data_IF_916879296101
#
_entry.id   IF_916879296101
#
_cell.length_a   1.000
_cell.length_b   1.000
_cell.length_c   1.000
_cell.angle_alpha   90.00
_cell.angle_beta   90.00
_cell.angle_gamma   90.00
#
_symmetry.space_group_name_H-M   'P 1'
#
loop_
_entity.id
_entity.type
_entity.pdbx_description
1 polymer ?
#
# COMPACT_ATOMS: atom_id res chain seq x y z
N UNK A 1 -8.84 19.02 -25.72
CA UNK A 1 -7.71 18.29 -25.06
C UNK A 1 -8.62 17.74 -24.21
N UNK A 2 -9.11 16.06 -24.17
CA UNK A 2 -9.76 15.10 -23.30
C UNK A 2 -8.55 14.88 -22.23
N UNK A 3 -8.90 15.24 -21.03
CA UNK A 3 -8.32 15.05 -19.84
C UNK A 3 -8.72 13.98 -19.36
N UNK A 4 -8.21 12.87 -19.94
CA UNK A 4 -8.18 11.64 -19.77
C UNK A 4 -8.30 11.80 -17.51
N UNK A 5 -9.16 11.01 -17.09
CA UNK A 5 -9.17 11.26 -16.14
C UNK A 5 -8.16 10.73 -15.19
N UNK A 6 -7.75 11.01 -14.32
CA UNK A 6 -6.34 10.32 -13.34
C UNK A 6 -6.65 8.43 -13.37
N UNK A 7 -5.84 7.79 -13.76
CA UNK A 7 -5.98 6.71 -13.80
C UNK A 7 -4.94 6.26 -12.55
N UNK A 8 -4.78 5.98 -10.91
CA UNK A 8 -4.63 5.97 -9.93
C UNK A 8 -3.65 4.58 -10.02
N UNK A 9 -1.99 4.68 -10.26
CA UNK A 9 -1.46 3.32 -10.04
C UNK A 9 -1.45 2.50 -9.04
N UNK A 10 -1.60 2.93 -7.73
CA UNK A 10 -1.98 2.29 -6.63
C UNK A 10 -3.30 1.52 -6.86
N UNK A 11 -4.51 2.49 -6.66
CA UNK A 11 -5.50 1.78 -7.15
C UNK A 11 -5.62 0.33 -8.18
N UNK A 12 -5.10 0.83 -9.29
CA UNK A 12 -4.88 -0.56 -10.63
C UNK A 12 -3.99 -1.53 -9.71
N UNK A 13 -2.91 -1.40 -9.22
CA UNK A 13 -1.99 -2.71 -9.01
C UNK A 13 -2.41 -3.39 -7.54
N UNK A 14 -3.60 -2.48 -7.13
CA UNK A 14 -4.56 -3.21 -5.79
C UNK A 14 -5.35 -3.97 -6.37
N UNK A 15 -6.04 -3.33 -7.77
CA UNK A 15 -6.95 -4.23 -8.19
C UNK A 15 -6.82 -5.80 -9.00
N UNK A 16 -5.32 -5.55 -9.56
CA UNK A 16 -4.13 -6.57 -9.72
C UNK A 16 -4.06 -7.98 -8.97
N UNK A 17 -3.67 -7.07 -7.99
CA UNK A 17 -3.22 -8.71 -7.28
C UNK A 17 -4.63 -9.29 -7.00
N UNK A 18 -6.36 -9.16 -7.55
CA UNK A 18 -7.28 -10.14 -7.33
C UNK A 18 -7.78 -10.34 -8.96
N UNK A 19 -7.59 -9.61 -9.64
CA UNK A 19 -8.34 -9.69 -11.02
C UNK A 19 -7.80 -10.44 -11.77
N UNK A 20 -8.50 -11.73 -12.12
CA UNK A 20 -7.83 -12.75 -13.05
C UNK A 20 -6.39 -13.36 -12.15
N UNK A 21 -6.27 -13.38 -11.33
CA UNK A 21 -5.11 -13.70 -11.09
C UNK A 21 -5.79 -14.28 -8.89
N UNK A 22 -4.94 -15.83 -8.54
CA UNK A 22 -5.26 -16.21 -7.29
C UNK A 22 -4.69 -15.45 -6.20
N UNK A 23 -4.92 -14.58 -5.61
CA UNK A 23 -4.11 -14.07 -4.66
C UNK A 23 -4.01 -15.14 -3.17
N UNK A 24 -2.68 -14.76 -3.11
CA UNK A 24 -1.86 -15.66 -1.64
C UNK A 24 -1.28 -14.89 -0.98
N UNK A 25 -2.26 -15.57 0.16
CA UNK A 25 -2.45 -15.03 1.70
C UNK A 25 -1.06 -14.42 2.24
N UNK A 26 -0.01 -14.85 1.97
CA UNK A 26 1.53 -14.78 2.66
C UNK A 26 2.72 -14.25 1.90
N UNK A 27 2.04 -14.01 0.89
CA UNK A 27 3.46 -13.27 0.14
C UNK A 27 3.86 -11.73 0.37
N UNK A 28 5.07 -11.67 1.30
CA UNK A 28 4.99 -10.47 1.52
C UNK A 28 5.02 -9.37 0.65
N UNK A 29 5.94 -9.79 -0.68
CA UNK A 29 5.80 -8.49 -1.55
C UNK A 29 4.77 -7.88 -2.06
N UNK A 30 3.56 -8.19 -2.06
CA UNK A 30 2.33 -7.81 -2.25
C UNK A 30 2.18 -6.33 -2.04
N UNK A 31 2.52 -6.17 -0.62
CA UNK A 31 1.98 -4.80 0.00
C UNK A 31 2.83 -3.82 -0.44
N UNK A 32 4.26 -3.89 -0.60
CA UNK A 32 5.41 -3.68 -0.71
C UNK A 32 5.19 -3.26 -2.08
N UNK A 33 4.60 -3.83 -3.41
CA UNK A 33 4.40 -3.46 -4.88
C UNK A 33 3.47 -2.96 -4.86
N UNK A 34 2.42 -2.43 -4.21
CA UNK A 34 1.48 -1.59 -3.93
C UNK A 34 1.47 -0.36 -3.61
N UNK A 35 2.71 -0.36 -2.43
CA UNK A 35 3.19 0.76 -1.73
C UNK A 35 4.25 1.66 -2.39
N UNK A 36 4.95 0.70 -3.45
CA UNK A 36 5.67 1.37 -4.84
C UNK A 36 5.01 2.64 -5.76
N UNK A 37 3.49 2.02 -5.97
CA UNK A 37 2.99 2.88 -6.86
C UNK A 37 2.48 3.84 -6.25
N UNK A 38 2.33 4.22 -4.74
CA UNK A 38 2.20 5.56 -4.28
C UNK A 38 2.99 6.84 -4.61
N UNK A 39 4.27 6.32 -4.73
CA UNK A 39 5.37 7.53 -5.41
C UNK A 39 5.24 7.90 -7.06
N UNK A 40 4.71 6.83 -7.46
CA UNK A 40 4.64 7.11 -8.66
C UNK A 40 3.26 7.90 -9.04
N UNK A 41 2.46 7.71 -8.19
CA UNK A 41 0.94 8.88 -8.28
C UNK A 41 1.12 9.90 -7.42
N UNK A 42 1.88 10.15 -6.50
CA UNK A 42 2.62 11.62 -6.25
C UNK A 42 2.84 12.62 -7.39
N UNK A 43 4.68 11.62 -7.99
CA UNK A 43 4.82 12.02 -8.71
C UNK A 43 3.79 12.82 -10.13
N UNK A 44 3.44 12.01 -10.67
CA UNK A 44 2.25 11.85 -11.82
C UNK A 44 0.76 13.04 -11.50
N UNK A 45 0.79 13.73 -10.26
CA UNK A 45 -0.13 14.78 -9.71
C UNK A 45 0.41 16.48 -9.89
N UNK A 46 2.15 16.24 -10.15
CA UNK A 46 2.54 17.51 -9.85
C UNK A 46 2.23 18.78 -9.12
N UNK A 47 1.66 18.32 -8.03
CA UNK A 47 1.01 18.61 -6.86
C UNK A 47 2.17 19.38 -6.09
N UNK A 48 3.62 18.86 -6.01
CA UNK A 48 4.73 19.67 -4.92
C UNK A 48 5.71 19.88 -6.22
N UNK A 49 5.95 20.74 -6.56
CA UNK A 49 7.15 21.51 -7.34
C UNK A 49 8.35 20.74 -7.01
N UNK A 50 8.50 20.49 -5.54
CA UNK A 50 9.81 20.39 -5.29
C UNK A 50 9.94 18.18 -4.83
N UNK A 51 9.19 18.22 -4.70
CA UNK A 51 8.52 16.37 -5.08
C UNK A 51 9.52 16.25 -6.47
N UNK A 52 8.79 16.43 -7.53
CA UNK A 52 8.63 16.55 -8.32
C UNK A 52 10.43 16.86 -9.64
N UNK A 53 10.38 17.89 -8.81
CA UNK A 53 12.47 18.15 -9.50
C UNK A 53 13.15 17.05 -8.64
N UNK A 54 12.70 16.77 -6.77
CA UNK A 54 14.34 15.83 -6.78
C UNK A 54 13.98 14.57 -7.31
N UNK A 55 12.62 13.72 -7.75
CA UNK A 55 12.61 12.85 -8.10
C UNK A 55 13.16 12.92 -9.42
N UNK A 56 12.91 13.80 -10.43
CA UNK A 56 13.64 13.98 -11.96
C UNK A 56 15.53 14.00 -11.51
N UNK A 57 15.50 14.68 -10.84
CA UNK A 57 16.92 14.61 -10.91
C UNK A 57 17.80 13.85 -10.12
N UNK A 58 16.96 12.53 -9.80
CA UNK A 58 17.36 11.40 -8.93
C UNK A 58 18.01 11.65 -7.67
N UNK A 59 17.76 12.74 -7.09
CA UNK A 59 18.16 13.29 -5.77
C UNK A 59 17.28 12.27 -4.65
N UNK A 60 15.90 11.80 -4.69
CA UNK A 60 15.11 11.07 -4.39
C UNK A 60 14.49 9.32 -4.40
N UNK A 61 14.42 9.01 -4.17
CA UNK A 61 14.48 7.21 -4.45
C UNK A 61 13.56 6.45 -3.47
N UNK A 62 13.04 5.21 -3.99
CA UNK A 62 12.76 4.90 -3.64
C UNK A 62 13.45 3.90 -3.06
N UNK A 63 13.43 3.13 -1.21
CA UNK A 63 14.32 2.09 -0.79
C UNK A 63 13.75 1.05 -1.24
N UNK A 64 14.73 0.17 -2.03
CA UNK A 64 14.78 -1.08 -2.49
C UNK A 64 15.83 -1.85 -1.71
N UNK A 65 15.98 -2.32 -0.33
CA UNK A 65 16.47 -3.34 0.36
C UNK A 65 16.28 -4.65 0.24
N UNK A 66 15.79 -5.41 -1.54
CA UNK A 66 15.69 -6.70 -1.96
C UNK A 66 16.57 -7.05 -2.70
N UNK A 67 18.31 -6.31 -2.87
CA UNK A 67 18.72 -6.95 -3.75
C UNK A 67 20.02 -7.46 -2.62
N UNK A 68 19.83 -8.24 -2.38
CA UNK A 68 21.53 -9.18 -1.80
C UNK A 68 21.29 -10.64 -2.60
N UNK A 69 22.27 -11.09 -2.83
CA UNK A 69 22.62 -12.06 -3.40
C UNK A 69 22.53 -13.04 -2.13
N UNK A 70 21.49 -13.80 -2.14
CA UNK A 70 22.22 -15.17 -0.87
C UNK A 70 21.93 -15.16 0.44
N UNK A 71 21.28 -14.22 0.85
CA UNK A 71 20.48 -13.32 2.16
C UNK A 71 18.69 -13.59 1.79
N UNK A 72 18.54 -14.62 3.76
CA UNK A 72 16.88 -14.13 3.50
C UNK A 72 16.11 -13.13 3.30
N UNK A 73 15.43 -12.27 3.19
CA UNK A 73 15.07 -10.96 3.26
C UNK A 73 14.74 -10.67 4.16
N UNK A 74 14.86 -9.34 5.32
CA UNK A 74 13.96 -9.10 6.43
C UNK A 74 13.53 -7.53 6.29
N UNK A 75 12.15 -7.71 5.21
CA UNK A 75 11.54 -6.25 4.60
C UNK A 75 12.64 -5.19 4.26
N UNK A 76 12.32 -4.27 2.85
CA UNK A 76 12.67 -2.86 2.66
C UNK A 76 12.56 -2.82 1.49
N UNK A 77 11.49 -1.71 1.63
CA UNK A 77 9.93 -1.57 2.79
C UNK A 77 9.49 -0.08 2.05
N UNK A 78 9.00 0.29 0.55
CA UNK A 78 8.27 0.68 -0.09
C UNK A 78 8.58 2.66 0.73
N UNK A 79 9.71 2.76 1.49
CA UNK A 79 9.90 3.96 1.63
C UNK A 79 10.87 4.83 0.86
N UNK A 80 10.77 6.21 0.61
CA UNK A 80 11.16 7.02 -0.08
C UNK A 80 11.89 8.19 0.77
N UNK A 81 12.99 8.69 0.01
CA UNK A 81 13.64 9.84 0.63
C UNK A 81 15.22 9.37 -0.37
N UNK A 82 16.44 10.42 0.57
CA UNK A 82 17.24 11.06 0.30
C UNK A 82 18.42 9.80 -0.07
N UNK A 83 18.66 9.89 -1.51
CA UNK A 83 19.92 8.94 -2.13
C UNK A 83 20.63 9.13 -1.15
N UNK A 84 21.45 8.32 -0.85
CA UNK A 84 23.08 8.37 -0.16
C UNK A 84 23.59 8.76 -0.67
N UNK A 85 24.83 10.16 -0.72
CA UNK A 85 25.50 10.60 -1.74
C UNK A 85 26.89 9.55 -1.88
N UNK A 86 26.84 9.26 -3.27
CA UNK A 86 27.68 8.51 -3.82
C UNK A 86 27.26 7.10 -4.31
N UNK A 87 26.37 7.06 -3.71
CA UNK A 87 25.21 5.67 -4.96
C UNK A 87 24.35 5.55 -6.11
N UNK A 88 24.42 4.72 -6.54
CA UNK A 88 23.80 4.96 -8.06
C UNK A 88 22.01 5.42 -7.90
N UNK A 89 21.45 5.62 -8.83
CA UNK A 89 20.15 5.49 -8.49
C UNK A 89 19.84 4.82 -9.82
N UNK A 90 19.05 3.53 -9.51
CA UNK A 90 18.97 2.81 -10.42
C UNK A 90 17.09 3.07 -11.28
N UNK A 91 17.09 3.74 -12.66
CA UNK A 91 16.20 3.81 -13.52
C UNK A 91 15.11 2.32 -13.64
N UNK A 92 14.12 1.99 -13.30
CA UNK A 92 13.57 0.59 -14.14
C UNK A 92 11.80 1.56 -15.17
N UNK A 93 12.25 0.77 -15.81
CA UNK A 93 11.47 0.43 -17.11
C UNK A 93 10.00 0.35 -16.80
N UNK A 94 9.46 1.78 -17.09
CA UNK A 94 8.02 1.94 -16.83
C UNK A 94 7.69 2.26 -15.74
N UNK A 95 8.74 2.78 -14.73
CA UNK A 95 8.49 4.29 -13.21
C UNK A 95 9.48 5.10 -13.87
N UNK A 96 8.86 5.79 -12.85
CA UNK A 96 9.46 7.43 -13.35
C UNK A 96 10.43 7.89 -11.78
N UNK A 97 9.79 7.11 -10.57
CA UNK A 97 10.64 7.19 -9.38
C UNK A 97 11.82 6.14 -9.59
N UNK A 98 13.45 6.52 -9.24
CA UNK A 98 14.26 5.74 -9.07
C UNK A 98 14.26 4.61 -7.72
N UNK A 99 15.42 3.58 -7.90
CA UNK A 99 15.67 2.90 -6.66
C UNK A 99 16.85 3.00 -6.27
N UNK A 100 16.96 3.16 -4.80
CA UNK A 100 18.36 3.08 -4.18
C UNK A 100 18.55 2.82 -2.72
N UNK A 101 19.60 2.88 -2.01
CA UNK A 101 19.85 3.03 -0.42
C UNK A 101 19.51 4.48 -0.32
N UNK A 102 18.59 4.55 0.79
CA UNK A 102 18.19 6.08 1.25
C UNK A 102 19.23 6.42 2.83
N UNK A 103 19.40 7.10 2.72
CA UNK A 103 20.18 8.31 4.08
C UNK A 103 18.87 8.61 4.94
N UNK A 104 17.79 9.27 4.51
CA UNK A 104 16.84 10.10 5.39
C UNK A 104 15.56 9.24 4.77
N UNK A 105 14.93 9.08 5.96
CA UNK A 105 13.03 8.67 5.72
C UNK A 105 11.97 9.92 5.27
N UNK A 106 11.73 10.40 4.13
CA UNK A 106 10.91 11.54 3.71
C UNK A 106 9.42 11.37 3.55
N UNK A 107 8.99 10.19 3.19
CA UNK A 107 7.64 9.33 3.27
C UNK A 107 8.00 7.92 3.16
N UNK A 108 6.61 7.42 4.16
CA UNK A 108 6.80 5.77 4.40
C UNK A 108 5.22 5.04 3.64
N UNK A 109 5.33 4.59 3.13
CA UNK A 109 4.03 3.92 2.79
C UNK A 109 4.18 2.30 3.41
N UNK A 110 2.89 1.89 4.25
CA UNK A 110 2.44 0.61 4.76
C UNK A 110 1.24 -0.17 3.81
N UNK A 111 1.41 -1.28 3.22
CA UNK A 111 -0.31 -1.57 2.66
C UNK A 111 -0.52 -2.95 3.27
N UNK A 112 -1.53 -3.19 4.25
CA UNK A 112 -2.05 -4.44 4.72
C UNK A 112 -3.35 -4.75 3.82
N UNK A 113 -3.74 -5.86 3.69
CA UNK A 113 -4.92 -6.28 2.92
C UNK A 113 -5.72 -7.87 3.79
N UNK A 114 -6.81 -7.69 4.87
CA UNK A 114 -7.46 -8.46 4.77
C UNK A 114 -8.80 -8.70 3.90
N UNK A 115 -8.15 -10.22 3.30
CA UNK A 115 -8.84 -10.77 2.34
C UNK A 115 -10.25 -11.96 3.03
N UNK A 116 -9.64 -12.23 3.85
CA UNK A 116 -10.48 -13.38 5.01
C UNK A 116 -10.24 -13.36 6.35
N UNK A 117 -11.17 -14.47 7.53
CA UNK A 117 -10.97 -13.97 8.49
C UNK A 117 -10.11 -12.72 9.62
N UNK A 118 -10.39 -11.38 9.46
CA UNK A 118 -10.46 -10.38 9.70
C UNK A 118 -10.00 -9.86 11.35
N UNK A 119 -11.00 -10.79 12.23
CA UNK A 119 -11.08 -10.23 13.31
C UNK A 119 -10.18 -11.82 14.06
N UNK A 120 -9.78 -12.61 13.44
CA UNK A 120 -8.57 -13.26 13.69
C UNK A 120 -7.50 -12.57 13.98
N UNK A 121 -7.27 -12.41 12.32
CA UNK A 121 -5.87 -11.42 12.41
C UNK A 121 -6.21 -10.33 12.23
N UNK A 122 -6.85 -8.92 13.05
CA UNK A 122 -6.89 -7.72 13.03
C UNK A 122 -6.17 -7.51 14.28
N UNK A 123 -5.55 -7.92 14.78
CA UNK A 123 -4.50 -7.48 16.35
C UNK A 123 -3.21 -7.93 15.72
N UNK A 124 -2.74 -8.80 14.90
CA UNK A 124 -1.21 -8.86 13.78
C UNK A 124 -1.24 -7.82 12.92
N UNK A 125 -2.08 -7.38 12.33
CA UNK A 125 -2.19 -6.53 11.67
C UNK A 125 -2.15 -5.18 11.91
N UNK A 126 -2.96 -4.46 13.15
CA UNK A 126 -2.43 -3.10 14.13
C UNK A 126 -1.23 -3.41 14.61
N UNK A 127 -0.66 -4.00 15.37
CA UNK A 127 0.32 -4.37 15.53
C UNK A 127 1.65 -4.29 14.36
N UNK A 128 1.52 -4.90 13.32
CA UNK A 128 2.11 -4.57 11.95
C UNK A 128 2.12 -2.95 12.24
N UNK A 129 0.90 -2.52 11.80
CA UNK A 129 1.12 -1.41 11.18
C UNK A 129 1.64 -0.61 12.57
N UNK A 130 1.63 -0.23 13.58
CA UNK A 130 1.93 -0.02 14.64
C UNK A 130 3.83 0.27 14.77
N UNK A 131 4.20 -0.77 14.26
CA UNK A 131 5.72 -1.59 15.11
C UNK A 131 5.91 -0.52 13.54
N UNK A 132 5.62 -0.51 12.26
CA UNK A 132 6.08 0.24 10.82
C UNK A 132 6.35 1.52 10.95
N UNK A 133 4.63 2.78 11.99
CA UNK A 133 5.58 3.99 11.51
C UNK A 133 5.87 4.52 12.77
N UNK A 134 5.99 3.56 13.85
CA UNK A 134 7.24 3.37 14.98
C UNK A 134 8.33 3.69 14.30
N UNK A 135 8.94 2.58 13.43
CA UNK A 135 10.17 2.37 12.69
C UNK A 135 9.99 3.84 11.92
N UNK A 136 9.04 4.13 10.99
CA UNK A 136 9.09 5.42 9.93
C UNK A 136 9.84 6.35 11.45
N UNK A 137 9.42 6.78 12.59
CA UNK A 137 9.76 7.60 13.12
C UNK A 137 11.36 7.33 13.91
N UNK A 138 11.49 6.81 14.06
CA UNK A 138 12.71 6.10 15.58
C UNK A 138 14.01 6.68 14.96
N UNK A 139 14.30 7.29 13.92
CA UNK A 139 15.71 8.07 13.58
C UNK A 139 15.92 9.92 13.88
N UNK A 140 14.32 10.05 14.52
CA UNK A 140 14.37 11.38 14.74
C UNK A 140 13.43 12.41 13.47
N UNK A 141 13.80 11.81 12.29
CA UNK A 141 12.92 12.61 11.78
C UNK A 141 11.26 12.76 11.50
N UNK A 142 10.94 13.33 10.89
CA UNK A 142 9.15 13.46 10.89
C UNK A 142 9.05 13.16 9.17
N UNK A 143 8.74 11.81 9.01
CA UNK A 143 8.45 11.54 7.75
C UNK A 143 6.67 11.73 7.56
N UNK A 144 6.08 11.75 6.08
CA UNK A 144 5.01 11.62 6.16
C UNK A 144 4.50 9.95 5.79
N UNK A 145 4.12 9.51 7.40
CA UNK A 145 3.42 8.33 7.11
C UNK A 145 2.38 8.18 6.98
N UNK A 146 2.20 6.93 5.60
CA UNK A 146 0.78 6.80 5.06
C UNK A 146 0.86 5.14 5.47
N UNK A 147 -0.78 4.94 5.61
CA UNK A 147 -1.03 3.58 5.40
C UNK A 147 -2.26 3.08 4.50
N UNK A 148 -2.45 2.09 3.66
CA UNK A 148 -3.10 1.72 2.95
C UNK A 148 -3.77 0.53 3.39
N UNK A 149 -5.17 0.38 4.25
CA UNK A 149 -5.31 -1.06 4.35
C UNK A 149 -6.58 -2.02 3.42
N UNK A 150 -6.70 -2.64 2.60
CA UNK A 150 -7.42 -3.26 1.53
C UNK A 150 -8.44 -4.41 2.64
N UNK A 151 -9.50 -4.33 2.73
CA UNK A 151 -10.66 -4.42 3.59
C UNK A 151 -11.83 -5.37 2.30
N UNK A 152 -11.81 -6.76 2.38
CA UNK A 152 -12.45 -7.95 1.65
C UNK A 152 -14.41 -7.27 2.09
N UNK A 153 -15.07 -7.18 1.21
CA UNK A 153 -16.42 -7.28 1.34
C UNK A 153 -17.60 -8.07 0.78
N UNK A 154 -16.52 -9.70 0.23
CA UNK A 154 -17.15 -10.21 -0.65
C UNK A 154 -17.91 -11.03 0.45
N UNK A 155 -19.16 -11.65 0.04
CA UNK A 155 -20.06 -12.76 0.24
C UNK A 155 -19.46 -13.94 0.21
N UNK A 156 -18.86 -14.16 -0.06
CA UNK A 156 -17.75 -15.74 0.07
C UNK A 156 -16.54 -15.35 -0.35
N UNK A 157 -15.62 -16.31 0.07
CA UNK A 157 -14.50 -16.17 -0.03
C UNK A 157 -13.54 -17.67 -0.48
N UNK A 158 -12.57 -17.90 -1.18
CA UNK A 158 -11.70 -19.24 -0.95
C UNK A 158 -9.96 -18.65 -0.80
N UNK A 159 -10.10 -19.47 0.25
CA UNK A 159 -8.34 -19.23 0.61
C UNK A 159 -7.55 -20.84 0.39
N UNK A 160 -6.44 -20.32 -0.81
CA UNK A 160 -5.22 -21.68 -0.90
C UNK A 160 -4.81 -21.85 -0.03
N UNK A 161 -3.78 -22.93 0.63
CA UNK A 161 -2.78 -23.53 1.20
C UNK A 161 -2.09 -24.36 0.41
N UNK A 162 -0.97 -24.06 -0.57
CA UNK A 162 -0.37 -24.55 -1.49
C UNK A 162 -1.65 -24.70 -2.26
N UNK A 163 -1.74 -26.19 -3.15
CA UNK A 163 -2.81 -26.24 -4.01
C UNK A 163 -4.53 -26.36 -3.19
N UNK A 164 -4.57 -26.64 -1.84
CA UNK A 164 -5.84 -26.91 -1.29
C UNK A 164 -6.70 -25.53 -1.20
N UNK A 165 -8.10 -25.59 -1.31
CA UNK A 165 -8.77 -24.48 -1.75
C UNK A 165 -9.76 -24.87 -0.21
N UNK A 166 -9.57 -23.23 0.74
CA UNK A 166 -10.68 -23.51 1.74
C UNK A 166 -12.00 -22.09 1.75
N UNK A 167 -13.15 -22.62 0.93
CA UNK A 167 -13.95 -21.90 0.70
C UNK A 167 -14.60 -21.46 2.35
N UNK A 168 -15.38 -20.12 2.35
CA UNK A 168 -15.82 -20.15 3.14
C UNK A 168 -17.49 -20.18 3.20
N UNK A 169 -18.07 -20.37 4.50
CA UNK A 169 -19.05 -21.41 4.75
C UNK A 169 -21.08 -19.96 5.08
N UNK A 170 -19.72 -19.15 5.79
CA UNK A 170 -21.03 -17.76 6.02
C UNK A 170 -21.33 -18.53 7.92
N UNK A 171 -21.11 -19.51 8.58
CA UNK A 171 -21.01 -20.18 9.13
C UNK A 171 -19.96 -20.30 10.37
N UNK A 172 -18.91 -21.58 10.42
CA UNK A 172 -17.76 -22.00 11.05
C UNK A 172 -16.82 -20.96 10.21
N UNK A 173 -16.55 -20.94 9.16
CA UNK A 173 -16.04 -19.81 8.76
C UNK A 173 -16.61 -18.77 7.82
N UNK A 174 -16.96 -17.51 8.69
CA UNK A 174 -17.40 -16.60 8.02
C UNK A 174 -17.11 -16.13 6.72
N UNK A 175 -17.89 -15.65 5.87
CA UNK A 175 -17.91 -14.66 4.79
C UNK A 175 -17.15 -13.28 5.05
N UNK A 176 -16.29 -12.90 4.40
CA UNK A 176 -15.47 -11.06 4.77
C UNK A 176 -16.36 -10.41 5.29
N UNK A 177 -17.91 -10.13 4.36
CA UNK A 177 -18.92 -9.19 4.95
C UNK A 177 -19.24 -9.11 6.25
N UNK A 178 -19.44 -10.54 6.78
CA UNK A 178 -19.46 -10.45 8.31
C UNK A 178 -18.59 -9.96 8.97
N UNK A 179 -17.60 -9.68 9.08
CA UNK A 179 -16.39 -9.17 9.92
C UNK A 179 -15.61 -7.93 9.24
N UNK A 180 -16.13 -7.31 7.84
CA UNK A 180 -15.26 -6.32 7.45
C UNK A 180 -15.61 -4.86 8.29
N UNK A 181 -17.12 -4.55 8.82
CA UNK A 181 -17.35 -3.73 9.43
C UNK A 181 -16.50 -3.09 10.91
N UNK A 182 -16.09 -4.52 11.23
CA UNK A 182 -16.10 -4.12 12.73
C UNK A 182 -14.25 -4.23 12.18
N UNK A 183 -14.00 -4.90 11.43
CA UNK A 183 -12.34 -5.45 11.08
C UNK A 183 -12.09 -3.22 10.85
N UNK A 184 -12.72 -2.81 10.07
CA UNK A 184 -12.50 -1.54 9.31
C UNK A 184 -12.57 -0.16 10.85
N UNK A 185 -13.87 -0.71 11.88
CA UNK A 185 -13.83 0.25 12.96
C UNK A 185 -12.69 0.44 14.09
N UNK A 186 -12.07 -1.14 14.16
CA UNK A 186 -10.96 -1.14 14.97
C UNK A 186 -9.91 -0.70 14.37
N UNK A 187 -9.36 -0.58 13.29
CA UNK A 187 -8.68 -0.16 12.48
C UNK A 187 -8.55 1.56 12.72
N UNK A 188 -10.05 1.78 12.30
CA UNK A 188 -9.96 3.28 12.22
C UNK A 188 -9.62 4.29 13.75
N UNK A 189 -10.05 3.29 14.64
CA UNK A 189 -10.52 3.64 16.25
C UNK A 189 -9.02 3.39 16.58
N UNK A 190 -7.93 2.81 16.43
CA UNK A 190 -6.55 1.70 17.23
C UNK A 190 -5.72 2.71 16.26
N UNK A 191 -5.73 2.63 14.99
CA UNK A 191 -4.31 2.66 13.88
C UNK A 191 -4.08 4.29 13.07
N UNK A 192 -5.32 4.79 12.63
CA UNK A 192 -5.64 5.58 11.72
C UNK A 192 -4.91 7.06 12.48
N UNK A 193 -4.94 7.05 13.59
CA UNK A 193 -4.77 8.25 14.12
C UNK A 193 -2.80 8.16 14.41
N UNK A 194 -2.12 7.03 13.94
CA UNK A 194 -1.02 6.60 14.38
C UNK A 194 -0.15 7.41 12.95
N UNK A 195 -0.65 7.44 11.47
CA UNK A 195 -0.12 7.71 10.58
C UNK A 195 -0.97 9.72 10.32
N UNK A 196 -0.23 10.01 9.55
CA UNK A 196 -0.81 10.93 8.73
C UNK A 196 -1.24 10.94 8.08
N UNK A 197 -1.68 9.89 6.93
CA UNK A 197 -2.86 9.65 5.63
C UNK A 197 -2.60 7.65 6.05
N UNK A 198 -4.74 8.12 6.09
CA UNK A 198 -5.17 6.24 6.49
C UNK A 198 -5.83 6.20 5.64
N UNK A 199 -5.78 5.05 4.72
CA UNK A 199 -6.77 4.65 3.64
C UNK A 199 -7.42 3.66 3.84
N UNK A 200 -8.52 3.37 3.79
CA UNK A 200 -9.72 2.02 3.48
C UNK A 200 -9.77 1.80 2.11
N UNK A 201 -9.27 0.75 1.57
CA UNK A 201 -9.13 0.05 0.58
C UNK A 201 -10.88 -1.14 0.34
N UNK A 202 -12.09 -0.36 0.64
CA UNK A 202 -13.14 -1.27 0.18
C UNK A 202 -13.58 -2.19 -1.02
N UNK A 203 -13.21 -3.47 -1.12
CA UNK A 203 -13.22 -4.01 -1.91
C UNK A 203 -14.12 -5.28 -2.44
N UNK A 204 -14.54 -6.41 -2.91
CA UNK A 204 -15.09 -7.81 -3.72
C UNK A 204 -14.20 -8.82 -4.11
N UNK A 205 -13.56 -9.22 -3.85
CA UNK A 205 -12.81 -10.20 -4.18
C UNK A 205 -13.50 -11.85 -3.85
N UNK A 206 -13.53 -12.93 -4.55
CA UNK A 206 -14.07 -14.03 -4.03
C UNK A 206 -13.21 -15.04 -4.19
N UNK A 207 -11.79 -15.19 -4.89
CA UNK A 207 -10.76 -15.75 -5.35
C UNK A 207 -10.83 -17.04 -5.61
N UNK A 208 -12.26 -16.94 -6.07
CA UNK A 208 -12.56 -18.11 -6.50
C UNK A 208 -13.23 -18.29 -8.35
N UNK A 209 -12.89 -19.08 -8.88
CA UNK A 209 -13.46 -19.28 -10.85
C UNK A 209 -12.66 -18.19 -11.18
N UNK A 210 -13.25 -17.54 -11.66
CA UNK A 210 -12.40 -16.36 -12.74
C UNK A 210 -11.56 -14.85 -11.91
N UNK A 211 -11.62 -15.28 -10.77
CA UNK A 211 -11.02 -14.21 -9.60
C UNK A 211 -11.56 -12.68 -10.11
N UNK A 212 -12.86 -12.69 -9.88
CA UNK A 212 -13.39 -11.33 -9.95
C UNK A 212 -13.27 -10.66 -8.72
N UNK A 213 -13.22 -9.15 -9.37
CA UNK A 213 -12.76 -7.96 -8.45
C UNK A 213 -13.78 -7.12 -8.87
N UNK A 214 -14.51 -6.30 -7.42
CA UNK A 214 -15.01 -5.02 -7.44
C UNK A 214 -14.68 -3.89 -6.67
N UNK A 215 -14.66 -2.77 -6.96
CA UNK A 215 -14.61 -1.51 -5.56
C UNK A 215 -16.47 -1.76 -5.24
N UNK A 216 -16.51 -1.24 -3.64
CA UNK A 216 -17.61 -1.56 -3.25
C UNK A 216 -18.02 -0.14 -3.77
N UNK A 217 -17.45 1.01 -3.74
CA UNK A 217 -17.64 2.08 -4.47
C UNK A 217 -16.53 2.87 -4.85
N UNK A 218 -15.97 2.90 -6.63
CA UNK A 218 -15.13 3.09 -6.86
C UNK A 218 -14.76 4.84 -6.81
N UNK A 219 -16.03 5.45 -6.70
CA UNK A 219 -15.83 6.53 -6.74
C UNK A 219 -15.28 7.41 -5.97
N UNK A 220 -15.93 7.26 -4.47
CA UNK A 220 -15.80 7.02 -3.15
C UNK A 220 -14.29 7.07 -2.57
N UNK A 221 -13.79 5.91 -3.45
CA UNK A 221 -11.99 5.26 -3.49
C UNK A 221 -11.21 6.09 -4.60
N UNK A 222 -11.59 6.44 -5.20
CA UNK A 222 -10.82 6.93 -6.35
C UNK A 222 -10.73 8.46 -5.40
N UNK A 223 -11.95 9.07 -4.89
CA UNK A 223 -11.61 10.16 -4.37
C UNK A 223 -10.78 10.58 -3.31
N UNK A 224 -11.25 9.99 -2.10
CA UNK A 224 -10.43 9.51 -1.01
C UNK A 224 -9.30 9.41 -1.05
N UNK A 225 -8.74 8.80 -2.50
CA UNK A 225 -7.38 8.72 -2.60
C UNK A 225 -6.56 9.48 -3.33
N UNK A 226 -6.94 9.90 -4.05
CA UNK A 226 -7.01 11.65 -4.63
C UNK A 226 -6.67 12.72 -3.45
N UNK A 227 -7.16 12.57 -2.76
CA UNK A 227 -7.50 13.63 -1.63
C UNK A 227 -6.02 13.55 -0.70
N UNK A 228 -6.13 12.69 -0.13
CA UNK A 228 -4.95 11.78 0.36
C UNK A 228 -3.35 12.32 -0.56
N UNK A 229 -3.34 11.99 -1.97
CA UNK A 229 -2.01 11.87 -2.34
C UNK A 229 -1.76 14.43 -2.35
N UNK A 230 -3.11 14.49 -2.51
CA UNK A 230 -2.89 16.11 -2.37
C UNK A 230 -2.72 16.56 -1.28
N UNK A 231 -2.96 16.07 -0.27
CA UNK A 231 -2.25 16.50 1.19
C UNK A 231 -0.82 16.18 1.45
N UNK A 232 -0.42 14.96 0.86
CA UNK A 232 0.56 14.51 0.98
C UNK A 232 1.44 15.25 0.71
N UNK A 233 1.01 15.72 -0.69
CA UNK A 233 2.26 16.25 -2.13
C UNK A 233 2.38 18.24 -1.18
N UNK A 234 1.31 18.18 -0.49
CA UNK A 234 1.34 19.85 0.15
C UNK A 234 2.07 19.47 1.51
N UNK A 235 2.02 18.77 2.11
CA UNK A 235 3.08 18.47 3.29
C UNK A 235 4.34 18.29 2.89
N UNK A 236 4.17 17.22 1.48
CA UNK A 236 6.30 17.47 1.44
C UNK A 236 6.77 18.30 0.80
N UNK A 237 6.37 19.72 0.18
CA UNK A 237 6.16 20.86 -0.13
C UNK A 237 6.86 21.53 1.25
N UNK A 238 6.04 21.38 2.11
CA UNK A 238 6.18 21.91 3.20
C UNK A 238 7.34 21.85 4.41
N UNK A 239 7.54 20.31 4.37
CA UNK A 239 8.11 19.63 5.01
C UNK A 239 9.57 19.54 4.82
N UNK A 240 9.88 19.30 3.34
CA UNK A 240 10.85 18.92 2.79
C UNK A 240 11.71 20.29 1.99
#
# INVERSE_FOLDING_TARGET
MSRSSPRYRLLERFRNVFEGTQYRHRDSSIGDSIAIELYEDLHSLHKSPKLVSRIENHERVINVQNLRQGVKARRGDGTFGELIPGEDALALPGFKVARGPIATLETGGEVKILAKAMIKQIDRVMTDLGNQVRHFKRKGDTPIGVAVVGINWSPGYTSYEGDRAWPTDGRKYAHPIQEAAEAESRLREQIANQFDEFLILRFRATNAGVFPFEWIDYRETFRDYGAILTRISREYERRF
#
